data_IF_447237458629
#
_entry.id   IF_447237458629
#
_cell.length_a   1.000
_cell.length_b   1.000
_cell.length_c   1.000
_cell.angle_alpha   90.00
_cell.angle_beta   90.00
_cell.angle_gamma   90.00
#
_symmetry.space_group_name_H-M   'P 1'
#
loop_
_entity.id
_entity.type
_entity.pdbx_description
1 polymer ?
#
# COMPACT_ATOMS: atom_id res chain seq x y z
N UNK A 1 -28.29 56.20 -26.72
CA UNK A 1 -29.71 57.11 -25.62
C UNK A 1 -29.03 56.74 -24.38
N UNK A 2 -28.36 57.52 -23.80
CA UNK A 2 -28.54 58.40 -22.95
C UNK A 2 -27.86 57.70 -21.31
N UNK A 3 -27.18 58.20 -20.83
CA UNK A 3 -26.62 58.98 -19.48
C UNK A 3 -26.51 59.04 -18.43
N UNK A 4 -26.38 58.70 -17.35
CA UNK A 4 -25.45 59.91 -16.94
C UNK A 4 -24.86 59.41 -15.03
N UNK A 5 -24.07 59.03 -14.88
CA UNK A 5 -23.34 59.93 -14.17
C UNK A 5 -23.45 59.99 -12.59
N UNK A 6 -23.26 60.47 -11.78
CA UNK A 6 -21.78 60.96 -10.73
C UNK A 6 -21.87 60.56 -9.41
N UNK A 7 -21.19 60.50 -8.72
CA UNK A 7 -20.20 61.75 -8.20
C UNK A 7 -20.07 61.80 -6.54
N UNK A 8 -19.00 61.01 -5.66
CA UNK A 8 -17.94 61.90 -4.94
C UNK A 8 -18.86 62.49 -3.55
N UNK A 9 -18.40 61.33 -2.32
CA UNK A 9 -17.68 62.55 -1.36
C UNK A 9 -16.83 62.07 -0.27
N UNK A 10 -15.98 62.45 -0.41
CA UNK A 10 -15.19 61.94 1.23
C UNK A 10 -15.07 62.76 2.15
N UNK A 11 -14.88 62.48 3.58
CA UNK A 11 -14.63 62.89 4.34
C UNK A 11 -13.64 62.78 5.67
N UNK A 12 -12.44 63.04 5.86
CA UNK A 12 -11.35 62.69 6.44
C UNK A 12 -11.82 63.03 8.13
N UNK A 13 -10.96 63.06 8.66
CA UNK A 13 -10.26 63.35 10.22
C UNK A 13 -10.73 62.91 11.06
N UNK A 14 -10.03 62.08 12.33
CA UNK A 14 -8.41 62.70 12.69
C UNK A 14 -8.18 62.05 13.65
N UNK A 15 -6.37 62.45 13.69
CA UNK A 15 -5.49 61.82 15.20
C UNK A 15 -6.26 62.19 16.34
N UNK A 16 -5.54 61.38 16.89
CA UNK A 16 -5.12 61.61 18.23
C UNK A 16 -3.64 60.66 18.88
N UNK A 17 -2.77 61.05 19.04
CA UNK A 17 -1.92 60.66 19.58
C UNK A 17 -1.77 60.62 20.90
N UNK A 18 -1.68 59.65 22.00
CA UNK A 18 -1.22 59.80 23.32
C UNK A 18 -0.23 58.98 23.69
N UNK A 19 0.97 59.60 23.93
CA UNK A 19 2.57 58.73 24.46
C UNK A 19 2.51 59.05 25.75
N UNK A 20 3.05 57.77 26.06
CA UNK A 20 4.40 57.95 27.68
C UNK A 20 3.87 56.87 28.25
N UNK A 21 5.26 56.16 28.73
CA UNK A 21 5.25 55.72 30.03
C UNK A 21 6.17 54.56 29.85
N UNK A 22 7.56 55.09 29.80
CA UNK A 22 8.54 53.84 29.78
C UNK A 22 9.22 53.02 30.93
N UNK A 23 9.70 52.27 31.06
CA UNK A 23 10.13 51.50 32.08
C UNK A 23 11.60 50.67 31.26
N UNK A 24 12.82 51.02 32.08
CA UNK A 24 13.93 50.70 31.26
C UNK A 24 14.11 49.04 31.91
N UNK A 25 14.73 48.19 30.32
CA UNK A 25 15.31 47.02 30.37
C UNK A 25 16.23 46.58 31.16
N UNK A 26 16.83 46.52 32.44
CA UNK A 26 17.48 45.98 32.83
C UNK A 26 17.75 45.90 34.64
N UNK A 27 17.18 44.75 34.73
CA UNK A 27 17.86 43.98 36.17
C UNK A 27 17.63 42.65 36.07
N UNK A 28 19.06 42.23 36.02
CA UNK A 28 19.59 40.90 36.26
C UNK A 28 19.36 40.10 37.91
N UNK A 29 18.44 39.24 37.51
CA UNK A 29 18.25 37.76 38.56
C UNK A 29 18.08 36.49 38.37
N UNK A 30 18.98 36.08 38.49
CA UNK A 30 18.75 34.56 38.23
C UNK A 30 17.91 33.27 38.54
N UNK A 31 17.34 33.14 37.72
CA UNK A 31 16.31 31.98 38.29
C UNK A 31 16.62 30.94 37.01
N UNK A 32 17.29 29.62 37.50
CA UNK A 32 17.76 28.75 36.67
C UNK A 32 16.57 27.45 37.19
N UNK A 33 16.05 26.33 35.56
CA UNK A 33 15.50 25.57 35.57
C UNK A 33 13.94 26.28 33.96
N UNK A 34 13.99 26.18 33.32
CA UNK A 34 12.71 26.02 32.24
C UNK A 34 13.83 24.72 31.18
N UNK A 35 13.49 23.43 31.96
CA UNK A 35 13.55 22.10 31.06
C UNK A 35 13.20 22.27 29.74
N UNK A 36 13.89 22.84 28.20
CA UNK A 36 13.69 22.89 27.21
C UNK A 36 12.89 21.42 26.90
N UNK A 37 12.15 21.10 27.25
CA UNK A 37 11.24 20.23 26.11
C UNK A 37 11.63 20.12 24.86
N UNK A 38 12.38 19.88 24.05
CA UNK A 38 12.75 19.90 23.16
C UNK A 38 11.22 19.23 22.55
N UNK A 39 10.28 20.61 21.99
CA UNK A 39 9.07 20.10 21.12
C UNK A 39 9.83 18.96 20.01
N UNK A 40 9.34 18.02 20.04
CA UNK A 40 9.42 16.93 18.87
C UNK A 40 8.81 17.52 18.35
N UNK A 41 8.74 18.63 17.15
CA UNK A 41 8.16 18.62 16.23
C UNK A 41 8.35 17.99 14.87
N UNK A 42 8.19 16.90 14.74
CA UNK A 42 7.67 16.42 14.05
C UNK A 42 6.48 16.52 13.23
N UNK A 43 6.91 17.03 11.80
CA UNK A 43 4.98 16.90 10.79
C UNK A 43 4.58 15.95 11.27
N UNK A 44 3.28 15.81 10.74
CA UNK A 44 1.92 14.97 10.45
C UNK A 44 3.08 13.73 9.84
N UNK A 45 2.64 12.31 10.21
CA UNK A 45 3.10 11.46 8.78
C UNK A 45 2.14 11.03 8.19
N UNK A 46 2.24 11.31 6.77
CA UNK A 46 1.20 10.80 5.88
C UNK A 46 1.29 9.32 5.11
N UNK A 47 0.28 8.30 5.11
CA UNK A 47 -0.34 7.39 5.17
C UNK A 47 -1.13 6.88 4.47
N UNK A 48 -0.19 6.25 3.23
CA UNK A 48 -0.87 6.36 1.99
C UNK A 48 -1.05 4.55 1.71
N UNK A 49 -2.48 4.18 0.60
CA UNK A 49 -2.28 2.70 0.43
C UNK A 49 -2.57 2.70 -0.93
N UNK A 50 -2.12 1.39 -1.35
CA UNK A 50 -2.89 1.17 -2.88
C UNK A 50 -4.58 0.97 -2.76
N UNK A 51 -5.20 1.01 -4.32
CA UNK A 51 -6.66 0.67 -3.87
C UNK A 51 -7.52 -1.06 -3.87
N UNK A 52 -6.85 -1.31 -3.43
CA UNK A 52 -7.42 -2.61 -2.88
C UNK A 52 -7.36 -2.84 -1.31
N UNK A 53 -8.29 -3.81 -0.96
CA UNK A 53 -9.08 -4.02 0.75
C UNK A 53 -7.74 -4.08 1.65
N UNK A 54 -6.80 -4.98 1.12
CA UNK A 54 -5.43 -5.69 2.15
C UNK A 54 -4.75 -4.88 2.18
N UNK A 55 -4.05 -3.63 1.48
CA UNK A 55 -3.36 -2.53 1.36
C UNK A 55 -3.74 -1.21 2.36
N UNK A 56 -5.04 -1.50 1.81
CA UNK A 56 -5.79 -0.42 2.84
C UNK A 56 -5.90 -0.81 4.30
N UNK A 57 -6.35 -2.11 4.25
CA UNK A 57 -6.11 -2.72 6.12
C UNK A 57 -4.78 -2.30 6.57
N UNK A 58 -3.44 -2.62 5.85
CA UNK A 58 -2.32 -2.82 6.04
C UNK A 58 -1.92 -1.19 6.53
N UNK A 59 -2.32 -0.05 5.37
CA UNK A 59 -2.53 1.55 5.92
C UNK A 59 -2.70 1.96 7.18
N UNK A 60 -4.17 1.20 7.47
CA UNK A 60 -4.98 1.21 8.56
C UNK A 60 -3.89 0.93 9.80
N UNK A 61 -3.38 -0.10 9.51
CA UNK A 61 -2.81 -1.41 10.56
C UNK A 61 -1.08 -0.16 11.12
N UNK A 62 -1.02 0.12 10.09
CA UNK A 62 0.69 1.24 10.27
C UNK A 62 0.17 2.24 11.04
N UNK A 63 -1.03 3.56 10.59
CA UNK A 63 -1.39 4.34 11.18
C UNK A 63 -1.66 4.08 12.63
N UNK A 64 -2.93 3.41 12.94
CA UNK A 64 -2.88 2.59 14.18
C UNK A 64 -1.52 2.53 15.15
N UNK A 65 -0.49 1.99 14.76
CA UNK A 65 0.52 2.11 15.66
C UNK A 65 1.23 2.87 15.66
N UNK A 66 1.68 3.57 14.32
CA UNK A 66 1.94 5.48 14.72
C UNK A 66 1.50 6.43 15.67
N UNK A 67 -0.17 6.01 15.79
CA UNK A 67 -0.63 6.82 15.92
C UNK A 67 -0.65 6.67 18.12
N UNK A 68 -0.40 5.28 17.97
CA UNK A 68 0.07 4.70 19.43
C UNK A 68 1.68 4.93 19.81
N UNK A 69 1.91 5.11 18.84
CA UNK A 69 3.84 5.42 19.31
C UNK A 69 3.45 7.14 19.27
N UNK A 70 2.86 7.61 19.49
CA UNK A 70 2.35 9.36 19.27
C UNK A 70 2.86 10.17 18.53
N UNK A 71 2.93 9.36 17.55
CA UNK A 71 2.91 10.14 15.80
C UNK A 71 1.45 11.29 15.96
N UNK A 72 1.61 12.20 15.14
CA UNK A 72 0.19 12.77 14.32
C UNK A 72 0.28 11.93 13.06
N UNK A 73 -0.95 11.00 12.49
CA UNK A 73 -1.14 10.36 11.23
C UNK A 73 -2.01 11.42 10.37
N UNK A 74 -1.98 11.26 8.99
CA UNK A 74 -2.54 11.90 7.93
C UNK A 74 -3.09 10.84 7.04
N UNK A 75 -3.82 9.99 6.38
CA UNK A 75 -4.50 9.22 6.21
C UNK A 75 -4.77 9.50 4.32
N UNK A 76 -4.03 8.69 3.31
CA UNK A 76 -4.60 9.56 1.95
C UNK A 76 -4.58 7.83 1.36
N UNK A 77 -5.96 6.90 1.36
CA UNK A 77 -6.12 5.69 1.43
C UNK A 77 -6.37 5.57 -0.48
N UNK A 78 -6.78 4.54 -0.52
CA UNK A 78 -7.08 4.66 -2.39
C UNK A 78 -6.67 5.18 -3.38
N UNK A 79 -5.13 5.53 -3.27
CA UNK A 79 -4.61 6.48 -4.43
C UNK A 79 -4.88 5.67 -5.98
N UNK A 80 -4.81 4.58 -5.70
CA UNK A 80 -4.32 3.81 -6.76
C UNK A 80 -2.96 2.75 -6.99
N UNK A 81 -3.06 2.85 -8.36
CA UNK A 81 -1.62 1.19 -8.02
C UNK A 81 -0.31 1.85 -7.94
N UNK A 82 0.86 1.20 -7.47
CA UNK A 82 2.40 1.33 -7.63
C UNK A 82 3.01 2.45 -8.37
N UNK A 83 2.56 2.32 -9.39
CA UNK A 83 2.89 3.61 -10.74
C UNK A 83 2.37 5.05 -10.49
N UNK A 84 1.34 4.81 -9.58
CA UNK A 84 0.65 5.98 -9.46
C UNK A 84 1.45 6.38 -7.59
N UNK A 85 1.10 5.93 -6.96
CA UNK A 85 1.57 5.87 -5.15
C UNK A 85 2.75 6.42 -4.88
N UNK A 86 4.14 5.48 -5.96
CA UNK A 86 5.75 5.97 -5.96
C UNK A 86 6.05 7.24 -6.07
N UNK A 87 5.10 7.85 -7.32
CA UNK A 87 5.71 9.54 -7.84
C UNK A 87 5.04 10.12 -5.79
N UNK A 88 3.40 9.50 -5.44
CA UNK A 88 3.98 10.55 -4.49
C UNK A 88 4.50 10.38 -2.67
N UNK A 89 5.25 9.26 -2.92
CA UNK A 89 6.25 8.96 -1.99
C UNK A 89 7.41 9.28 -2.36
N UNK A 90 7.85 9.46 -3.37
CA UNK A 90 9.07 10.38 -3.96
C UNK A 90 8.72 11.91 -3.87
N UNK A 91 7.63 12.48 -4.07
CA UNK A 91 7.34 13.86 -3.78
C UNK A 91 7.07 14.43 -2.89
N UNK A 92 7.24 13.45 -1.33
CA UNK A 92 6.77 13.99 -0.23
C UNK A 92 5.54 14.24 -0.13
N UNK A 93 4.68 13.93 -0.90
CA UNK A 93 3.00 13.47 -0.95
C UNK A 93 2.13 12.83 0.04
N UNK A 94 3.14 11.67 0.57
CA UNK A 94 3.06 10.48 1.34
C UNK A 94 4.54 10.17 1.89
N UNK A 95 4.04 9.48 2.79
CA UNK A 95 5.69 9.51 3.72
C UNK A 95 6.36 8.04 4.05
N UNK A 96 4.89 7.19 4.29
CA UNK A 96 4.37 5.85 4.64
C UNK A 96 3.66 5.09 3.77
N UNK A 97 3.82 3.96 3.35
CA UNK A 97 2.77 2.78 2.42
C UNK A 97 3.66 1.66 2.15
N UNK A 98 2.40 0.91 2.88
CA UNK A 98 3.04 -0.84 2.82
C UNK A 98 2.97 -1.28 1.36
N UNK A 99 3.96 -2.04 1.46
CA UNK A 99 4.33 -2.12 0.25
C UNK A 99 5.36 -3.86 0.47
N UNK A 100 5.24 -4.79 -0.85
CA UNK A 100 5.67 -6.13 -0.91
C UNK A 100 6.95 -6.49 -1.58
N UNK A 101 7.67 -7.18 -1.20
CA UNK A 101 9.11 -7.04 -1.16
C UNK A 101 9.40 -7.38 -2.85
N UNK A 102 8.70 -8.35 -3.55
CA UNK A 102 9.25 -8.64 -4.73
C UNK A 102 9.27 -7.71 -6.03
N UNK A 103 7.06 -7.52 -5.70
CA UNK A 103 6.92 -6.36 -6.57
C UNK A 103 7.93 -5.27 -6.41
N UNK A 104 8.10 -4.66 -5.28
CA UNK A 104 8.24 -3.43 -5.13
C UNK A 104 10.16 -3.97 -5.61
N UNK A 105 10.99 -4.60 -5.29
CA UNK A 105 12.27 -4.97 -6.24
C UNK A 105 12.34 -5.03 -7.49
N UNK A 106 11.25 -5.86 -8.47
CA UNK A 106 10.63 -6.02 -9.88
C UNK A 106 10.74 -4.07 -10.29
N UNK A 107 10.22 -3.81 -9.62
CA UNK A 107 9.73 -1.81 -9.76
C UNK A 107 11.23 -1.48 -10.15
N UNK A 108 11.34 -1.34 -9.19
CA UNK A 108 12.91 -0.14 -9.24
C UNK A 108 13.82 -0.98 -9.39
N UNK A 109 14.03 -2.32 -9.91
CA UNK A 109 15.33 -3.06 -10.83
C UNK A 109 14.88 -4.60 -11.54
N UNK A 110 13.93 -4.03 -12.95
CA UNK A 110 13.57 -5.36 -13.41
C UNK A 110 14.54 -6.31 -13.67
N UNK A 111 16.00 -6.01 -13.08
CA UNK A 111 16.54 -7.41 -13.66
C UNK A 111 17.48 -8.09 -12.24
N UNK A 112 16.25 -7.90 -11.28
CA UNK A 112 16.08 -8.72 -10.02
C UNK A 112 16.44 -10.17 -10.29
N UNK A 113 16.76 -10.82 -9.35
CA UNK A 113 16.65 -12.67 -9.55
C UNK A 113 16.23 -13.53 -8.40
N UNK A 114 16.40 -12.57 -7.30
CA UNK A 114 16.07 -13.71 -6.08
C UNK A 114 14.82 -14.40 -5.82
N UNK A 115 14.60 -15.42 -5.42
CA UNK A 115 12.99 -15.98 -5.58
C UNK A 115 12.54 -15.90 -3.92
N UNK A 116 13.64 -16.78 -3.14
CA UNK A 116 13.21 -16.52 -2.00
C UNK A 116 12.97 -15.40 -0.62
N UNK A 117 12.35 -15.35 0.13
CA UNK A 117 12.48 -14.15 0.94
C UNK A 117 13.62 -13.02 1.11
N UNK A 118 14.68 -13.81 1.94
CA UNK A 118 15.80 -13.59 2.23
C UNK A 118 16.31 -12.39 1.10
N UNK A 119 16.51 -13.29 0.08
CA UNK A 119 17.23 -13.03 -1.12
C UNK A 119 16.35 -11.59 -1.78
N UNK A 120 15.47 -11.80 -1.94
CA UNK A 120 14.44 -10.35 -2.24
C UNK A 120 14.35 -9.44 -1.69
N UNK A 121 14.04 -9.53 -0.35
CA UNK A 121 14.34 -8.73 0.65
C UNK A 121 15.84 -7.56 0.76
N UNK A 122 17.21 -8.53 0.78
CA UNK A 122 18.40 -7.64 -0.04
C UNK A 122 18.40 -7.28 -0.97
N UNK A 123 17.97 -7.34 -2.15
CA UNK A 123 17.86 -6.77 -3.19
C UNK A 123 17.07 -5.56 -3.42
N UNK A 124 15.70 -5.83 -2.95
CA UNK A 124 14.87 -4.43 -2.40
C UNK A 124 15.79 -3.74 -1.63
N UNK A 125 16.64 -3.67 -0.55
CA UNK A 125 17.44 -2.80 0.20
C UNK A 125 18.37 -2.03 -0.83
N UNK A 126 18.68 -2.76 -1.54
CA UNK A 126 20.12 -2.09 -2.51
C UNK A 126 18.96 -1.77 -3.60
N UNK A 127 18.15 -1.75 -4.08
CA UNK A 127 17.08 -1.15 -4.72
C UNK A 127 16.50 -0.13 -4.75
N UNK A 128 16.03 0.03 -3.34
CA UNK A 128 14.89 1.52 -2.98
C UNK A 128 15.69 2.94 -2.95
N UNK A 129 15.58 4.27 -4.03
CA UNK A 129 16.25 5.01 -3.70
C UNK A 129 16.34 5.88 -3.09
N UNK A 130 17.68 6.54 -3.32
CA UNK A 130 17.83 7.49 -1.86
C UNK A 130 17.24 8.81 -1.42
N UNK A 131 16.58 8.67 -0.51
CA UNK A 131 15.64 9.33 0.21
C UNK A 131 14.33 8.26 1.32
N UNK A 132 14.37 7.47 0.24
CA UNK A 132 13.46 6.31 0.63
C UNK A 132 13.90 5.03 1.70
N UNK A 133 13.43 4.39 2.11
CA UNK A 133 13.84 3.21 3.06
C UNK A 133 13.00 2.46 3.39
N UNK A 134 13.17 0.35 3.21
CA UNK A 134 12.08 -0.37 3.64
C UNK A 134 12.66 -0.68 5.58
N UNK A 135 11.77 -0.64 6.12
CA UNK A 135 11.88 -1.25 7.09
C UNK A 135 11.98 -2.33 7.47
N UNK A 136 11.54 -2.95 8.40
CA UNK A 136 11.67 -5.08 8.75
C UNK A 136 10.25 -5.12 7.98
N UNK A 137 10.72 -6.44 7.08
CA UNK A 137 9.83 -7.44 6.81
C UNK A 137 8.97 -8.28 7.11
N UNK A 138 7.94 -8.69 7.23
CA UNK A 138 6.75 -9.35 8.20
C UNK A 138 7.04 -10.64 7.30
N UNK A 139 6.62 -11.84 8.41
CA UNK A 139 6.62 -13.06 7.72
C UNK A 139 5.46 -12.90 6.52
N UNK A 140 3.98 -12.27 7.10
CA UNK A 140 3.38 -12.45 6.21
C UNK A 140 3.15 -12.36 4.77
N UNK A 141 3.65 -13.06 3.95
CA UNK A 141 3.36 -13.16 2.27
C UNK A 141 2.20 -12.96 1.68
N UNK A 142 2.19 -12.25 0.19
CA UNK A 142 1.07 -11.72 -0.21
C UNK A 142 1.31 -12.12 -1.69
N UNK A 143 1.09 -12.82 -2.20
CA UNK A 143 1.40 -13.07 -4.24
C UNK A 143 0.43 -13.18 -4.85
N UNK A 144 0.56 -12.90 -5.95
CA UNK A 144 -0.03 -13.05 -6.95
C UNK A 144 -0.02 -14.55 -7.53
N UNK A 145 -1.32 -14.60 -7.32
CA UNK A 145 -1.04 -15.99 -8.26
C UNK A 145 -2.28 -16.19 -8.96
N UNK A 146 -2.54 -17.79 -10.51
CA UNK A 146 -3.24 -17.71 -11.12
C UNK A 146 -4.32 -18.68 -10.44
N UNK A 147 -5.35 -18.33 -10.41
CA UNK A 147 -6.78 -19.28 -9.91
C UNK A 147 -7.30 -19.57 -10.41
N UNK A 148 -7.87 -20.88 -10.86
CA UNK A 148 -9.69 -21.10 -11.67
C UNK A 148 -10.14 -22.14 -10.73
N UNK A 149 -11.37 -21.90 -11.19
CA UNK A 149 -12.80 -22.91 -10.46
C UNK A 149 -11.91 -24.09 -10.21
N UNK A 150 -12.92 -25.07 -9.26
CA UNK A 150 -12.86 -26.69 -9.51
C UNK A 150 -12.68 -27.20 -10.88
N UNK A 151 -13.90 -26.89 -11.28
CA UNK A 151 -14.51 -27.45 -12.44
C UNK A 151 -13.61 -27.02 -14.05
N UNK A 152 -13.09 -26.10 -13.93
CA UNK A 152 -12.18 -25.77 -15.13
C UNK A 152 -10.66 -26.09 -14.78
N UNK A 153 -9.91 -26.48 -13.72
CA UNK A 153 -9.34 -27.27 -12.91
C UNK A 153 -9.10 -29.14 -13.37
N UNK A 154 -10.79 -29.28 -13.19
CA UNK A 154 -10.76 -30.80 -13.19
C UNK A 154 -11.16 -30.95 -14.84
N UNK A 155 -11.93 -30.32 -15.55
CA UNK A 155 -11.99 -30.46 -17.04
C UNK A 155 -10.97 -30.27 -17.90
N UNK A 156 -9.78 -29.56 -16.94
CA UNK A 156 -8.73 -29.03 -18.36
C UNK A 156 -7.39 -29.91 -17.47
N UNK A 157 -7.34 -30.72 -16.23
CA UNK A 157 -6.30 -31.52 -15.63
C UNK A 157 -5.39 -30.35 -15.08
N UNK A 158 -5.90 -29.03 -14.09
CA UNK A 158 -4.48 -28.49 -14.18
C UNK A 158 -4.05 -27.92 -12.59
N UNK A 159 -3.55 -28.20 -12.31
CA UNK A 159 -2.76 -28.04 -10.93
C UNK A 159 -1.64 -27.26 -10.85
N UNK A 160 -1.21 -26.65 -11.82
CA UNK A 160 0.03 -25.97 -11.97
C UNK A 160 -0.26 -24.92 -13.21
N UNK A 161 0.39 -24.32 -13.39
CA UNK A 161 1.04 -22.78 -14.51
C UNK A 161 1.03 -23.96 -15.97
N UNK A 162 2.10 -24.43 -15.88
CA UNK A 162 2.60 -25.34 -16.65
C UNK A 162 1.51 -25.83 -17.75
N UNK A 163 0.37 -26.21 -16.53
CA UNK A 163 -0.84 -27.11 -17.20
C UNK A 163 -1.75 -26.45 -18.23
N UNK A 164 -1.80 -24.90 -18.00
CA UNK A 164 -2.25 -24.37 -19.04
C UNK A 164 -1.69 -24.13 -20.38
N UNK A 165 -0.33 -24.65 -20.66
CA UNK A 165 0.30 -24.17 -22.42
C UNK A 165 -0.51 -24.92 -23.28
N UNK A 166 -1.45 -26.51 -23.46
CA UNK A 166 -2.40 -26.46 -24.05
C UNK A 166 -3.31 -26.14 -24.08
N UNK A 167 -3.95 -25.10 -23.37
CA UNK A 167 -5.41 -24.81 -23.37
C UNK A 167 -5.23 -23.45 -23.50
N UNK A 168 -4.31 -22.34 -22.63
CA UNK A 168 -4.25 -20.99 -22.52
C UNK A 168 -5.02 -20.28 -23.81
N UNK A 169 -4.84 -20.99 -24.87
CA UNK A 169 -5.39 -20.35 -26.49
C UNK A 169 -6.92 -20.12 -26.28
N UNK A 170 -7.01 -20.85 -25.67
CA UNK A 170 -8.68 -21.24 -25.21
C UNK A 170 -9.60 -20.79 -24.43
N UNK A 171 -8.77 -19.98 -23.45
CA UNK A 171 -8.97 -19.08 -21.99
C UNK A 171 -8.75 -18.01 -22.12
N UNK A 172 -9.91 -17.42 -21.08
CA UNK A 172 -9.52 -15.60 -20.82
C UNK A 172 -9.12 -15.59 -19.43
N UNK A 173 -7.76 -15.02 -19.75
CA UNK A 173 -7.41 -14.60 -17.86
C UNK A 173 -7.48 -12.95 -17.60
N UNK A 174 -8.64 -12.87 -16.57
CA UNK A 174 -8.86 -11.66 -15.74
C UNK A 174 -7.73 -11.07 -15.29
N UNK A 175 -7.90 -9.82 -14.39
CA UNK A 175 -6.61 -9.33 -13.43
C UNK A 175 -6.65 -7.70 -13.96
N UNK A 176 -5.76 -7.36 -12.76
CA UNK A 176 -5.47 -5.97 -12.39
C UNK A 176 -5.20 -5.41 -13.84
N UNK A 177 -5.64 -4.20 -14.57
CA UNK A 177 -5.23 -3.63 -15.41
C UNK A 177 -3.52 -3.13 -15.91
N UNK A 178 -3.14 -3.36 -14.92
CA UNK A 178 -1.47 -3.23 -15.00
C UNK A 178 -0.98 -4.94 -14.94
N UNK A 179 -1.62 -5.82 -14.69
CA UNK A 179 -0.81 -6.89 -14.87
C UNK A 179 -1.02 -7.17 -16.10
N UNK A 180 -1.47 -7.10 -17.13
CA UNK A 180 -1.28 -6.75 -19.03
C UNK A 180 0.15 -6.41 -19.00
N UNK A 181 0.63 -5.58 -18.21
CA UNK A 181 2.14 -5.03 -18.85
C UNK A 181 3.54 -5.42 -17.96
N UNK A 182 3.05 -5.61 -16.50
CA UNK A 182 4.02 -5.76 -15.60
C UNK A 182 5.35 -7.08 -16.22
N UNK A 183 6.34 -7.16 -15.66
CA UNK A 183 7.16 -7.86 -15.72
C UNK A 183 6.73 -9.41 -15.31
N UNK A 184 6.08 -9.63 -14.27
CA UNK A 184 5.61 -10.67 -13.35
C UNK A 184 4.24 -10.62 -14.07
N UNK A 185 3.40 -10.06 -14.89
CA UNK A 185 1.67 -10.01 -15.59
C UNK A 185 1.82 -10.97 -16.65
N UNK A 186 0.92 -10.55 -17.59
CA UNK A 186 0.62 -11.62 -19.41
C UNK A 186 2.44 -11.31 -19.46
N UNK A 187 3.31 -10.76 -19.71
CA UNK A 187 4.72 -10.66 -20.58
C UNK A 187 5.45 -11.76 -19.56
N UNK A 188 5.51 -11.67 -18.28
CA UNK A 188 6.47 -13.22 -17.57
C UNK A 188 5.56 -14.11 -17.80
N UNK A 189 4.13 -14.69 -18.26
CA UNK A 189 3.63 -15.44 -18.54
C UNK A 189 3.69 -16.31 -19.93
N UNK A 190 4.02 -15.02 -20.82
CA UNK A 190 4.49 -15.51 -22.08
C UNK A 190 5.93 -16.08 -21.86
N UNK A 191 7.03 -15.54 -21.49
CA UNK A 191 8.16 -14.90 -21.39
C UNK A 191 8.65 -16.89 -20.53
N UNK A 192 8.11 -16.66 -19.24
CA UNK A 192 8.57 -17.92 -18.56
C UNK A 192 7.59 -19.47 -18.76
N UNK A 193 6.46 -19.52 -19.66
CA UNK A 193 5.41 -20.41 -19.04
C UNK A 193 5.12 -20.34 -20.85
N UNK A 194 5.46 -19.29 -21.87
CA UNK A 194 4.49 -19.97 -22.92
C UNK A 194 3.41 -19.23 -23.41
N UNK A 195 2.66 -18.90 -22.82
CA UNK A 195 1.50 -18.76 -22.20
C UNK A 195 0.43 -17.70 -22.71
N UNK A 196 0.07 -17.89 -23.77
CA UNK A 196 -0.61 -16.92 -24.65
C UNK A 196 -2.46 -16.86 -24.31
N UNK A 197 -3.39 -16.27 -23.51
CA UNK A 197 -4.51 -16.66 -23.58
C UNK A 197 -5.40 -15.68 -24.64
N UNK A 198 -6.22 -15.90 -24.74
CA UNK A 198 -7.54 -15.91 -25.73
C UNK A 198 -8.03 -14.56 -25.90
N UNK A 199 -8.02 -14.10 -24.60
CA UNK A 199 -7.79 -12.72 -23.99
C UNK A 199 -7.79 -12.30 -22.76
N UNK A 200 -7.11 -10.98 -22.27
CA UNK A 200 -7.02 -10.45 -21.04
C UNK A 200 -8.45 -9.64 -21.19
N UNK A 201 -8.63 -9.66 -19.75
CA UNK A 201 -9.95 -9.08 -19.41
C UNK A 201 -9.61 -8.23 -17.65
N UNK A 202 -9.56 -6.74 -17.97
CA UNK A 202 -8.88 -6.34 -16.95
C UNK A 202 -10.34 -6.30 -15.73
N UNK A 203 -9.91 -6.47 -15.21
CA UNK A 203 -10.39 -6.37 -13.50
C UNK A 203 -10.11 -5.69 -12.03
N UNK A 204 -10.75 -5.00 -11.52
CA UNK A 204 -9.88 -4.46 -10.20
C UNK A 204 -9.48 -5.60 -9.18
N UNK A 205 -8.25 -5.45 -8.65
CA UNK A 205 -7.27 -6.06 -7.98
C UNK A 205 -8.35 -6.39 -6.18
N UNK A 206 -7.81 -7.68 -5.95
CA UNK A 206 -8.61 -7.35 -4.55
C UNK A 206 -9.91 -7.50 -4.59
N UNK A 207 -10.71 -7.73 -5.89
CA UNK A 207 -12.12 -6.80 -5.59
C UNK A 207 -13.14 -8.22 -5.84
N UNK A 208 -14.19 -8.14 -5.54
CA UNK A 208 -15.35 -9.16 -5.50
C UNK A 208 -15.73 -9.57 -7.08
N UNK A 209 -15.60 -8.05 -7.99
CA UNK A 209 -15.88 -8.28 -9.18
C UNK A 209 -14.87 -9.21 -10.15
N UNK A 210 -13.72 -9.57 -9.63
CA UNK A 210 -12.60 -10.68 -10.04
C UNK A 210 -13.49 -11.93 -9.32
N UNK A 211 -13.66 -12.25 -8.38
CA UNK A 211 -14.40 -13.53 -7.79
C UNK A 211 -15.30 -14.01 -8.66
N UNK A 212 -16.44 -12.75 -8.81
CA UNK A 212 -17.61 -12.98 -8.99
C UNK A 212 -17.36 -13.39 -10.93
N UNK A 213 -16.28 -12.34 -11.37
CA UNK A 213 -16.45 -12.97 -12.92
C UNK A 213 -15.87 -14.61 -13.08
N UNK A 214 -14.85 -14.90 -12.57
CA UNK A 214 -14.44 -16.15 -12.42
C UNK A 214 -15.48 -17.41 -12.15
N UNK A 215 -16.63 -17.04 -11.11
CA UNK A 215 -17.43 -17.73 -10.59
C UNK A 215 -18.87 -18.00 -11.66
N UNK A 216 -18.80 -16.65 -13.06
CA UNK A 216 -20.00 -16.88 -13.84
C UNK A 216 -19.39 -17.39 -14.53
N UNK A 217 -17.67 -17.55 -15.20
CA UNK A 217 -17.84 -17.89 -16.35
C UNK A 217 -17.05 -16.78 -17.29
N UNK A 218 -16.80 -15.53 -16.63
CA UNK A 218 -16.18 -14.43 -17.52
C UNK A 218 -15.06 -14.64 -17.47
N UNK A 219 -14.56 -15.02 -16.93
CA UNK A 219 -13.12 -15.25 -17.36
C UNK A 219 -12.66 -16.64 -17.05
N UNK A 220 -11.96 -17.58 -17.01
CA UNK A 220 -11.59 -18.74 -16.91
C UNK A 220 -10.36 -19.21 -15.95
N UNK A 221 -9.16 -18.15 -15.80
CA UNK A 221 -8.57 -18.46 -15.13
C UNK A 221 -8.22 -16.26 -14.67
N UNK A 222 -7.98 -16.36 -12.91
CA UNK A 222 -7.61 -14.96 -12.84
C UNK A 222 -7.10 -15.19 -11.71
N UNK A 223 -5.70 -14.08 -12.13
CA UNK A 223 -4.92 -13.30 -10.82
C UNK A 223 -6.02 -12.80 -9.73
N UNK A 224 -5.47 -13.49 -8.88
CA UNK A 224 -6.35 -13.39 -7.39
C UNK A 224 -5.04 -13.59 -6.41
N UNK A 225 -5.14 -12.32 -5.81
CA UNK A 225 -3.82 -12.39 -4.53
C UNK A 225 -3.96 -14.02 -3.33
N UNK A 226 -2.85 -14.70 -2.99
CA UNK A 226 -2.72 -15.54 -2.32
C UNK A 226 -3.85 -15.75 -0.68
N UNK A 227 -3.48 -14.24 -0.13
CA UNK A 227 -4.27 -14.18 1.16
C UNK A 227 -5.56 -13.64 0.85
N UNK A 228 -6.46 -13.85 -0.67
CA UNK A 228 -8.12 -13.62 -0.90
C UNK A 228 -8.91 -14.84 0.20
N UNK A 229 -9.66 -14.26 1.02
CA UNK A 229 -10.40 -15.21 1.52
C UNK A 229 -11.40 -15.96 0.61
N UNK A 230 -11.53 -15.05 -1.01
CA UNK A 230 -12.56 -16.21 -1.44
C UNK A 230 -12.15 -17.32 -2.16
N UNK A 231 -10.85 -17.35 -1.98
CA UNK A 231 -9.83 -18.50 -2.53
C UNK A 231 -10.45 -20.19 -1.84
N UNK A 232 -10.86 -19.60 -0.47
CA UNK A 232 -11.76 -20.88 0.18
C UNK A 232 -12.15 -21.19 0.07
N UNK A 233 -13.55 -19.35 0.53
CA UNK A 233 -15.02 -19.27 0.85
C UNK A 233 -15.66 -20.12 -1.15
N UNK A 234 -15.00 -19.76 -2.16
CA UNK A 234 -15.48 -20.69 -3.29
C UNK A 234 -14.87 -22.06 -3.66
N UNK A 235 -14.02 -22.77 -3.23
CA UNK A 235 -13.12 -23.74 -3.33
C UNK A 235 -12.57 -23.63 -4.66
N UNK A 236 -11.77 -22.65 -5.06
CA UNK A 236 -10.99 -22.32 -5.71
C UNK A 236 -9.46 -23.03 -5.79
N UNK A 237 -9.08 -23.39 -7.03
CA UNK A 237 -7.68 -24.14 -7.22
C UNK A 237 -6.88 -23.01 -7.47
N UNK A 238 -5.55 -22.70 -6.90
CA UNK A 238 -4.81 -22.11 -6.95
C UNK A 238 -3.85 -22.84 -7.81
N UNK A 239 -3.25 -22.49 -8.65
CA UNK A 239 -2.56 -23.21 -9.42
C UNK A 239 -0.35 -23.04 -9.25
N UNK A 240 0.48 -24.03 -9.27
CA UNK A 240 1.40 -24.20 -8.78
C UNK A 240 2.22 -23.37 -9.76
N UNK A 241 3.31 -22.37 -9.31
CA UNK A 241 4.30 -21.82 -10.08
C UNK A 241 5.72 -22.27 -10.05
N UNK A 242 6.15 -23.11 -10.40
CA UNK A 242 7.03 -24.05 -10.16
C UNK A 242 8.36 -23.07 -10.58
N UNK A 243 8.58 -22.61 -11.21
CA UNK A 243 9.60 -21.37 -12.22
C UNK A 243 9.42 -20.23 -11.67
N UNK A 244 9.04 -20.20 -10.37
CA UNK A 244 8.89 -19.10 -9.26
C UNK A 244 8.62 -17.45 -10.40
N UNK A 245 7.49 -17.52 -10.92
CA UNK A 245 7.13 -16.39 -11.43
C UNK A 245 7.16 -15.47 -10.46
N UNK A 246 6.29 -15.86 -9.82
CA UNK A 246 5.98 -14.41 -8.44
C UNK A 246 6.76 -14.71 -7.52
N UNK A 247 7.99 -14.10 -7.68
CA UNK A 247 8.64 -14.38 -6.08
C UNK A 247 7.85 -13.91 -4.79
N UNK A 248 9.00 -14.03 -3.80
CA UNK A 248 8.52 -13.27 -2.20
C UNK A 248 7.53 -12.39 -2.30
N UNK A 249 6.61 -12.02 -1.40
CA UNK A 249 5.88 -11.01 -1.34
C UNK A 249 5.72 -10.39 -0.17
N UNK A 250 6.56 -10.62 0.63
CA UNK A 250 6.39 -9.95 2.21
C UNK A 250 6.05 -8.94 1.95
N UNK A 251 4.99 -8.78 3.62
CA UNK A 251 4.77 -7.46 3.44
C UNK A 251 5.70 -6.39 4.12
N UNK A 252 6.18 -5.39 3.69
CA UNK A 252 7.28 -4.10 4.15
C UNK A 252 6.75 -2.88 4.27
N UNK A 253 6.74 -2.36 5.29
CA UNK A 253 6.60 -0.76 5.57
C UNK A 253 8.02 -0.08 4.62
N UNK A 254 7.28 0.74 3.26
CA UNK A 254 7.93 2.00 2.42
C UNK A 254 8.09 3.21 3.19
N UNK A 255 9.06 3.76 3.75
CA UNK A 255 8.64 5.09 3.90
C UNK A 255 10.29 5.81 3.80
N UNK A 256 9.57 7.29 3.57
CA UNK A 256 10.22 8.57 3.89
C UNK A 256 11.40 8.53 4.56
N UNK A 257 12.79 8.53 5.01
CA UNK A 257 13.76 8.91 5.32
C UNK A 257 13.46 10.22 6.28
N UNK A 258 12.69 11.00 5.83
CA UNK A 258 12.91 12.53 6.35
C UNK A 258 11.36 12.19 7.46
N UNK A 259 10.80 11.47 7.16
CA UNK A 259 9.42 11.03 8.33
C UNK A 259 10.13 9.69 9.37
N UNK A 260 11.45 9.11 9.40
CA UNK A 260 11.63 8.49 9.71
C UNK A 260 12.56 8.77 11.34
N UNK A 261 11.97 8.01 12.46
CA UNK A 261 12.62 7.91 13.52
C UNK A 261 12.78 7.17 14.36
N UNK A 262 13.37 6.86 15.75
CA UNK A 262 13.31 5.60 16.47
C UNK A 262 11.71 5.20 17.04
N UNK A 263 11.41 5.66 17.17
CA UNK A 263 9.77 5.84 17.56
C UNK A 263 8.74 4.74 16.28
N UNK A 264 9.37 5.78 15.18
CA UNK A 264 8.19 5.01 14.17
C UNK A 264 8.61 3.78 13.73
N UNK A 265 10.21 3.68 13.87
CA UNK A 265 10.66 2.35 13.19
C UNK A 265 10.20 1.62 14.34
N UNK A 266 10.29 1.64 15.23
CA UNK A 266 10.28 0.55 16.46
C UNK A 266 8.61 -0.02 16.26
N UNK A 267 7.83 1.10 16.05
CA UNK A 267 6.26 0.85 16.18
C UNK A 267 6.14 -0.37 14.76
N UNK A 268 6.22 0.69 13.74
CA UNK A 268 6.41 -0.55 12.43
C UNK A 268 7.29 -2.19 12.42
N UNK A 269 8.49 -2.14 12.70
CA UNK A 269 8.60 -3.26 12.83
C UNK A 269 8.21 -4.15 14.20
N UNK A 270 7.58 -3.58 15.15
CA UNK A 270 6.40 -4.48 15.65
C UNK A 270 5.36 -5.22 15.29
N UNK A 271 4.53 -4.09 14.56
CA UNK A 271 3.85 -4.57 13.90
C UNK A 271 4.25 -5.72 12.62
N UNK A 272 5.77 -5.72 12.03
CA UNK A 272 6.02 -6.58 11.04
C UNK A 272 6.31 -8.03 11.81
N UNK A 273 6.91 -7.79 12.74
CA UNK A 273 7.19 -9.15 13.88
C UNK A 273 6.00 -9.93 14.34
N UNK A 274 4.76 -9.19 14.41
CA UNK A 274 3.54 -9.59 14.93
C UNK A 274 2.54 -10.28 13.54
N UNK A 275 2.77 -9.78 12.67
CA UNK A 275 1.96 -9.96 11.32
C UNK A 275 3.10 -11.17 10.71
N UNK A 276 2.24 -12.28 10.40
CA UNK A 276 2.15 -13.84 9.54
C UNK A 276 1.33 -13.56 8.57
N UNK A 277 1.13 -14.46 7.75
CA UNK A 277 0.01 -14.90 6.57
C UNK A 277 -1.48 -15.56 7.33
N UNK A 278 -1.22 -16.23 8.17
CA UNK A 278 -3.05 -16.54 8.73
C UNK A 278 -3.28 -15.37 9.24
N UNK A 279 -2.53 -14.56 10.13
CA UNK A 279 -3.04 -13.28 10.74
C UNK A 279 -3.66 -12.19 9.58
N UNK A 280 -2.88 -11.52 8.85
CA UNK A 280 -3.26 -10.88 7.71
C UNK A 280 -4.44 -11.87 6.85
N UNK A 281 -4.69 -13.08 6.61
CA UNK A 281 -5.61 -13.80 6.01
C UNK A 281 -6.72 -13.48 7.10
N UNK A 282 -6.85 -13.80 8.39
CA UNK A 282 -7.64 -13.37 9.01
C UNK A 282 -8.42 -12.01 9.41
N UNK A 283 -7.49 -11.09 9.31
CA UNK A 283 -7.84 -9.37 9.58
C UNK A 283 -8.52 -9.33 7.66
N UNK A 284 -7.83 -9.87 6.71
CA UNK A 284 -8.77 -8.97 5.53
C UNK A 284 -9.83 -10.24 5.11
N UNK A 285 -10.00 -11.31 5.95
CA UNK A 285 -11.52 -11.73 5.84
C UNK A 285 -12.39 -11.10 6.51
N UNK A 286 -12.46 -10.67 7.44
CA UNK A 286 -13.40 -9.56 8.37
C UNK A 286 -13.63 -8.39 7.54
N UNK A 287 -12.78 -7.56 6.98
CA UNK A 287 -12.89 -6.31 5.88
C UNK A 287 -13.81 -6.87 5.10
N UNK A 288 -12.88 -7.89 3.94
CA UNK A 288 -14.18 -8.57 2.67
C UNK A 288 -15.11 -9.20 2.78
N UNK A 289 -15.14 -10.61 3.52
CA UNK A 289 -16.08 -11.01 3.98
C UNK A 289 -17.30 -10.59 4.69
N UNK A 290 -16.84 -10.24 5.83
CA UNK A 290 -17.83 -9.77 6.72
C UNK A 290 -18.36 -8.14 7.16
N UNK A 291 -17.60 -7.96 6.14
CA UNK A 291 -17.95 -6.05 5.57
C UNK A 291 -17.36 -5.01 6.82
N UNK A 292 -16.47 -5.43 8.06
CA UNK A 292 -15.90 -4.44 8.89
C UNK A 292 -15.25 -3.79 8.54
N UNK A 293 -14.96 -2.26 9.45
CA UNK A 293 -14.28 -1.11 8.85
C UNK A 293 -12.98 -1.69 9.20
N UNK A 294 -12.28 -1.57 7.87
CA UNK A 294 -10.97 -1.71 8.07
C UNK A 294 -10.30 -0.96 9.31
N UNK A 295 -10.43 0.33 9.71
CA UNK A 295 -10.07 1.30 11.33
C UNK A 295 -10.25 0.12 12.54
N UNK A 296 -11.26 0.08 11.90
CA UNK A 296 -12.05 -1.11 13.73
C UNK A 296 -11.13 -2.13 13.99
N UNK A 297 -10.70 -3.28 12.82
CA UNK A 297 -10.30 -4.25 12.61
C UNK A 297 -8.81 -4.10 12.91
N UNK A 298 -7.90 -3.15 12.56
CA UNK A 298 -6.42 -2.64 12.38
C UNK A 298 -6.30 -2.13 13.44
N UNK A 299 -7.29 -1.28 14.44
CA UNK A 299 -7.54 -0.72 15.87
C UNK A 299 -7.31 -1.86 16.88
N UNK A 300 -7.82 -2.93 17.05
CA UNK A 300 -8.36 -4.18 17.22
C UNK A 300 -6.80 -5.07 17.67
N UNK A 301 -6.33 -4.84 16.23
CA UNK A 301 -5.33 -5.95 15.86
C UNK A 301 -3.99 -5.38 16.91
N UNK A 302 -3.68 -3.96 16.61
CA UNK A 302 -2.66 -2.73 17.00
C UNK A 302 -2.92 -3.00 18.60
N UNK A 303 -4.23 -2.75 19.28
CA UNK A 303 -4.75 -3.14 20.49
C UNK A 303 -3.82 -4.48 21.21
N UNK A 304 -3.58 -5.55 20.38
CA UNK A 304 -3.23 -6.84 20.89
C UNK A 304 -1.65 -7.11 20.99
N UNK A 305 -0.75 -6.05 20.13
CA UNK A 305 0.58 -5.72 20.08
C UNK A 305 1.25 -5.59 21.29
#
# INVERSE_FOLDING_TARGET
>A
MTRTTALTAALLTGLTLSACGGSDPLDESAGEDAASSKDSGGGAVTVGSANFPENVLLAEIYAAALEDAGATVEKRLNIGNRETYIQGIQDGSIDLIPEYTGALTLYFNSDAKATDPEGVYSELQDAVPEGLTVLERSEAEDKDSLVVTQDTADKNQLESIVDLEPVAADLVLGGPPEFEKRDNGVPGLMEVYGLEFSAFRPLAAGSNLTVQSLVNGQVDVANIFSTDPAIVANDFVVLDDPESLFVAQNIVPLISEDALNDDISEALNQVSGELDTDKLTELLARVVSDGENPEDVAREFVDEL
#
